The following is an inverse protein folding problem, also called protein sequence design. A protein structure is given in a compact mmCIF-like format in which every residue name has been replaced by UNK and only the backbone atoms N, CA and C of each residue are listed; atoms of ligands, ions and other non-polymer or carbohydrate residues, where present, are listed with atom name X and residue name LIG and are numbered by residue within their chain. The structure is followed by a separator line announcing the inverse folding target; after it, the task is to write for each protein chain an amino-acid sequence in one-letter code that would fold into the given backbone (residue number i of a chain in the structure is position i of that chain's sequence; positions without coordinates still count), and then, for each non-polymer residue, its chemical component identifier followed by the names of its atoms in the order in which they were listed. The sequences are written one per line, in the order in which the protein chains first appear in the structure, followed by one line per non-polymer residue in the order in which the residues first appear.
data_IF_547491518417
#
_entry.id   IF_547491518417
#
_cell.length_a   1.000
_cell.length_b   1.000
_cell.length_c   1.000
_cell.angle_alpha   90.00
_cell.angle_beta   90.00
_cell.angle_gamma   90.00
#
_symmetry.space_group_name_H-M   'P 1'
#
loop_
_entity.id
_entity.type
_entity.pdbx_description
1 polymer ?
#
# COMPACT_ATOMS: atom_id res chain seq x y z
N UNK A 1 16.21 4.15 20.75
CA UNK A 1 16.24 3.45 19.72
C UNK A 1 14.68 3.63 18.70
N UNK A 2 14.78 4.15 17.66
CA UNK A 2 13.42 4.12 16.94
C UNK A 2 13.54 2.53 16.06
N UNK A 3 11.93 1.92 16.23
CA UNK A 3 11.81 0.57 15.82
C UNK A 3 10.90 1.34 14.43
N UNK A 4 11.38 0.64 12.98
CA UNK A 4 10.61 1.01 11.79
C UNK A 4 10.62 -0.71 11.05
N UNK A 5 9.61 -0.81 10.20
CA UNK A 5 9.38 -1.61 8.71
C UNK A 5 10.34 -1.73 7.64
N UNK A 6 10.42 -2.60 7.22
CA UNK A 6 11.05 -2.70 5.58
C UNK A 6 9.74 -4.01 5.09
N UNK A 7 9.36 -3.62 3.87
CA UNK A 7 8.22 -4.49 2.98
C UNK A 7 9.50 -4.48 1.98
N UNK A 8 8.90 -5.84 1.49
CA UNK A 8 10.07 -6.73 0.58
C UNK A 8 9.32 -7.41 -0.93
N UNK A 9 10.13 -7.62 -1.56
CA UNK A 9 9.77 -8.57 -2.68
C UNK A 9 9.82 -9.97 -1.99
N UNK A 10 9.34 -10.63 -2.34
CA UNK A 10 8.95 -12.38 -1.92
C UNK A 10 9.17 -13.24 -2.88
N UNK A 11 9.40 -12.49 -3.73
CA UNK A 11 9.56 -13.46 -5.31
C UNK A 11 11.52 -14.44 -5.13
N UNK A 12 12.01 -14.03 -4.49
CA UNK A 12 13.52 -14.46 -4.09
C UNK A 12 13.55 -15.06 -2.91
N UNK A 13 14.40 -14.42 -1.93
CA UNK A 13 14.77 -14.56 -0.56
C UNK A 13 14.44 -13.47 0.42
N UNK A 14 13.58 -12.30 -0.21
CA UNK A 14 12.29 -11.77 0.90
C UNK A 14 11.07 -12.74 1.13
N UNK A 15 11.51 -12.47 2.93
CA UNK A 15 10.35 -12.86 3.76
C UNK A 15 8.75 -12.47 3.71
N UNK A 16 8.77 -11.45 3.59
CA UNK A 16 7.75 -10.00 3.83
C UNK A 16 8.13 -8.85 4.55
N UNK A 17 7.38 -8.30 5.32
CA UNK A 17 7.79 -7.55 6.67
C UNK A 17 9.33 -7.86 7.34
N UNK A 18 9.87 -6.84 7.05
CA UNK A 18 11.19 -6.93 7.95
C UNK A 18 10.70 -6.18 9.36
N UNK A 19 11.30 -6.20 10.17
CA UNK A 19 11.65 -5.32 11.66
C UNK A 19 13.19 -4.81 11.59
N UNK A 20 13.05 -3.65 12.26
CA UNK A 20 14.19 -2.86 11.99
C UNK A 20 14.55 -1.88 13.06
N UNK A 21 15.53 -1.98 14.05
CA UNK A 21 16.12 -1.09 14.91
C UNK A 21 17.14 -0.25 14.61
N UNK A 22 16.57 0.91 14.88
CA UNK A 22 17.77 2.21 14.46
C UNK A 22 18.28 2.68 15.54
N UNK A 23 19.87 2.48 15.70
CA UNK A 23 20.49 3.48 16.44
C UNK A 23 20.81 4.94 15.70
N UNK A 24 20.02 5.71 16.62
CA UNK A 24 20.46 7.21 15.72
C UNK A 24 21.79 8.23 16.29
N UNK A 25 22.52 7.54 17.29
CA UNK A 25 23.31 8.20 17.80
C UNK A 25 24.85 7.19 16.81
N UNK A 26 24.67 6.42 16.50
CA UNK A 26 25.51 5.56 15.60
C UNK A 26 25.55 5.29 14.03
N UNK A 27 24.33 6.15 13.76
CA UNK A 27 23.40 6.27 11.98
C UNK A 27 23.57 4.40 11.41
N UNK A 28 23.56 3.34 12.56
CA UNK A 28 23.44 2.24 12.06
C UNK A 28 22.01 1.73 12.22
N UNK A 29 21.66 0.32 11.70
CA UNK A 29 20.37 -0.71 12.21
C UNK A 29 21.36 -1.75 12.75
N UNK A 30 20.44 -1.48 14.18
CA UNK A 30 21.38 -2.34 14.78
C UNK A 30 20.44 -4.29 15.26
N UNK A 31 19.32 -3.77 14.66
CA UNK A 31 18.11 -5.19 14.58
C UNK A 31 18.31 -5.19 12.85
N UNK A 32 17.61 -6.64 12.19
CA UNK A 32 17.17 -6.71 11.22
C UNK A 32 16.68 -8.04 11.41
N UNK A 33 15.28 -8.67 11.84
CA UNK A 33 14.84 -9.63 11.69
C UNK A 33 13.23 -9.87 10.92
N UNK A 34 12.94 -10.87 10.40
CA UNK A 34 11.76 -11.28 9.80
C UNK A 34 10.26 -10.71 10.78
N UNK A 35 9.86 -9.69 10.58
CA UNK A 35 8.99 -9.17 11.74
C UNK A 35 7.30 -9.67 11.36
N UNK A 36 7.25 -10.05 10.06
CA UNK A 36 6.09 -10.59 9.81
C UNK A 36 5.94 -11.48 7.83
N UNK A 37 5.80 -12.18 8.39
CA UNK A 37 5.82 -13.39 6.45
C UNK A 37 4.58 -12.88 5.81
N UNK A 38 4.82 -12.09 4.86
CA UNK A 38 3.54 -11.52 3.87
C UNK A 38 4.11 -11.57 2.52
N UNK A 39 3.32 -12.21 1.92
CA UNK A 39 3.53 -11.77 0.41
C UNK A 39 3.42 -10.81 -0.58
N UNK A 40 4.42 -10.20 -1.30
CA UNK A 40 4.62 -9.07 -2.20
C UNK A 40 4.19 -7.78 -1.16
N UNK A 41 4.26 -7.86 0.04
CA UNK A 41 4.72 -6.65 0.72
C UNK A 41 5.82 -5.76 0.27
N UNK A 42 5.79 -4.90 -1.18
CA UNK A 42 6.56 -3.93 -1.31
C UNK A 42 6.78 -2.68 -0.80
N UNK A 43 5.40 -2.48 -0.63
CA UNK A 43 5.36 -0.87 0.50
C UNK A 43 4.48 -0.99 1.22
N UNK A 44 4.43 -0.38 2.04
CA UNK A 44 3.84 0.08 3.14
C UNK A 44 3.00 1.70 3.73
N UNK A 45 2.50 1.38 4.56
CA UNK A 45 1.43 2.61 5.15
C UNK A 45 1.45 2.53 6.60
N UNK A 46 1.83 3.43 7.68
CA UNK A 46 1.45 3.03 9.37
C UNK A 46 0.36 4.13 9.39
N UNK A 47 -0.25 3.92 10.36
CA UNK A 47 -1.36 4.73 11.46
C UNK A 47 -1.15 4.11 12.52
N UNK A 48 -0.59 5.03 13.43
CA UNK A 48 -0.65 4.64 14.97
C UNK A 48 -0.34 3.67 15.02
N UNK A 49 -0.81 2.15 15.91
CA UNK A 49 -0.28 0.88 15.83
C UNK A 49 -0.47 0.26 14.54
N UNK A 50 -1.19 0.74 13.54
CA UNK A 50 -1.38 -0.22 12.81
C UNK A 50 -0.42 0.26 11.57
N UNK A 51 -0.26 -0.84 10.71
CA UNK A 51 0.73 -1.14 9.49
C UNK A 51 -0.24 -1.97 8.36
N UNK A 52 0.00 -1.14 7.34
CA UNK A 52 -1.24 -1.80 6.00
C UNK A 52 0.32 -1.86 4.88
N UNK A 53 0.18 -3.12 4.11
CA UNK A 53 1.37 -3.52 3.40
C UNK A 53 0.25 -4.01 2.20
N UNK A 54 1.13 -4.30 1.15
CA UNK A 54 0.25 -4.91 -0.52
C UNK A 54 0.26 -6.20 0.47
N UNK A 55 -0.70 -6.94 -0.32
CA UNK A 55 -0.63 -8.58 -0.20
C UNK A 55 -0.98 -9.20 -1.29
N UNK A 56 -0.37 -10.19 -1.25
CA UNK A 56 -0.93 -11.57 -2.24
C UNK A 56 -1.41 -12.71 -1.61
N UNK A 57 -2.08 -13.43 -2.29
CA UNK A 57 -2.25 -15.48 -2.24
C UNK A 57 -2.73 -15.98 -3.05
N UNK A 58 -1.94 -16.71 -3.90
CA UNK A 58 -2.32 -17.34 -5.12
C UNK A 58 -2.35 -16.21 -5.52
N UNK A 59 -3.52 -16.49 -6.61
CA UNK A 59 -4.06 -15.22 -7.87
C UNK A 59 -4.51 -14.25 -7.21
N UNK A 60 -5.43 -13.63 -5.84
CA UNK A 60 -5.97 -12.80 -5.30
C UNK A 60 -4.91 -12.02 -4.91
N UNK A 61 -5.18 -10.42 -4.84
CA UNK A 61 -3.93 -9.40 -4.56
C UNK A 61 -4.82 -8.44 -4.25
N UNK A 62 -4.91 -7.48 -3.09
CA UNK A 62 -5.09 -6.66 -2.13
C UNK A 62 -3.61 -6.18 -1.29
N UNK A 63 -4.80 -6.07 0.22
CA UNK A 63 -4.18 -5.46 1.09
C UNK A 63 -4.37 -6.21 2.62
N UNK A 64 -2.91 -6.32 3.57
CA UNK A 64 -3.29 -7.02 4.79
C UNK A 64 -3.17 -5.70 5.62
N UNK A 65 -4.10 -5.70 7.05
CA UNK A 65 -3.95 -4.44 8.16
C UNK A 65 -2.79 -5.67 9.62
N UNK A 66 -2.25 -5.16 9.89
CA UNK A 66 -1.42 -5.46 11.18
C UNK A 66 -1.66 -4.57 12.00
N UNK A 67 -1.81 -5.12 13.64
CA UNK A 67 -1.29 -4.33 14.57
C UNK A 67 -0.10 -4.38 15.51
N UNK A 68 0.90 -3.44 15.23
CA UNK A 68 2.13 -2.98 15.93
C UNK A 68 1.38 -2.99 17.98
N UNK A 69 2.55 -4.59 18.27
CA UNK A 69 2.01 -4.34 19.84
C UNK A 69 3.08 -3.12 20.74
N UNK A 70 3.21 -3.47 21.74
CA UNK A 70 4.14 -2.34 22.65
C UNK A 70 5.43 -2.93 22.59
N UNK A 71 5.98 -3.86 21.95
CA UNK A 71 7.03 -4.52 21.53
C UNK A 71 7.76 -4.03 20.42
N UNK A 72 6.98 -3.32 19.67
CA UNK A 72 7.07 -3.68 18.36
C UNK A 72 6.82 -4.78 17.17
N UNK A 73 5.98 -5.94 17.64
CA UNK A 73 6.07 -6.67 17.03
C UNK A 73 4.41 -7.18 16.46
N UNK A 74 4.61 -7.48 15.31
CA UNK A 74 3.21 -7.94 13.80
C UNK A 74 2.53 -8.83 13.95
N UNK A 75 1.12 -8.33 14.42
CA UNK A 75 -0.44 -9.37 14.57
C UNK A 75 -0.69 -9.07 13.41
N UNK A 76 -1.20 -10.01 12.85
CA UNK A 76 -2.11 -9.82 11.49
C UNK A 76 -3.73 -9.40 12.31
N UNK A 77 -4.20 -8.15 11.81
CA UNK A 77 -5.54 -7.95 12.15
C UNK A 77 -6.38 -8.68 10.96
N UNK A 78 -6.18 -8.62 9.67
CA UNK A 78 -7.00 -8.98 8.62
C UNK A 78 -6.33 -8.99 7.47
N UNK A 79 -6.72 -9.51 5.96
CA UNK A 79 -6.82 -9.08 5.05
C UNK A 79 -7.98 -8.90 3.90
N UNK A 80 -7.91 -8.36 3.00
CA UNK A 80 -9.22 -7.75 1.50
C UNK A 80 -8.03 -7.86 0.55
N UNK A 81 -8.38 -9.47 0.11
CA UNK A 81 -7.65 -9.77 -1.20
C UNK A 81 -9.06 -9.99 -2.12
N UNK A 82 -9.49 -9.17 -3.05
CA UNK A 82 -10.54 -9.38 -4.15
C UNK A 82 -10.66 -9.52 -5.35
N UNK A 83 -9.04 -9.26 -5.66
CA UNK A 83 -9.01 -8.94 -7.24
C UNK A 83 -8.04 -9.64 -8.00
N UNK A 84 -7.83 -10.07 -8.99
CA UNK A 84 -6.80 -10.83 -9.71
C UNK A 84 -5.92 -10.26 -10.71
N UNK A 85 -6.11 -8.62 -10.33
CA UNK A 85 -5.35 -7.59 -11.32
C UNK A 85 -4.44 -7.23 -11.50
N UNK A 86 -3.33 -8.01 -10.21
CA UNK A 86 -2.12 -7.96 -9.97
C UNK A 86 -1.73 -7.41 -8.56
N UNK A 87 -0.92 -7.34 -7.99
CA UNK A 87 -0.53 -6.88 -7.09
C UNK A 87 -0.03 -5.10 -7.12
N UNK A 88 -0.51 -4.61 -6.24
CA UNK A 88 -0.49 -3.31 -5.94
C UNK A 88 1.57 -2.71 -5.78
N UNK A 89 1.93 -1.10 -6.02
CA UNK A 89 3.07 -1.22 -5.73
C UNK A 89 3.12 0.32 -5.24
N UNK A 90 2.06 1.02 -4.68
CA UNK A 90 1.99 2.25 -3.44
C UNK A 90 0.60 1.96 -2.90
N UNK A 91 0.51 2.22 -1.47
CA UNK A 91 -0.56 2.02 -0.59
C UNK A 91 -0.49 3.92 0.32
N UNK A 92 -1.60 4.43 0.43
CA UNK A 92 -1.58 5.49 1.24
C UNK A 92 -2.89 5.63 2.49
N UNK A 93 -2.99 6.52 3.07
CA UNK A 93 -4.48 6.72 3.74
C UNK A 93 -4.95 7.76 3.65
N UNK A 94 -6.38 7.89 4.04
CA UNK A 94 -6.78 9.25 3.65
C UNK A 94 -6.93 9.96 4.96
N UNK A 95 -6.42 11.25 5.07
CA UNK A 95 -6.65 12.12 5.87
C UNK A 95 -7.24 12.01 7.14
N UNK A 96 -8.82 11.58 7.16
CA UNK A 96 -9.45 11.35 8.93
C UNK A 96 -9.14 9.86 8.71
N UNK A 97 -8.25 8.76 8.01
CA UNK A 97 -8.09 7.79 8.08
C UNK A 97 -9.15 6.16 7.94
N UNK A 98 -10.01 6.94 7.31
CA UNK A 98 -11.70 5.77 7.10
C UNK A 98 -10.80 4.80 5.69
N UNK A 99 -10.16 5.71 5.10
CA UNK A 99 -9.90 4.65 3.39
C UNK A 99 -8.35 4.68 3.44
N UNK A 100 -8.25 3.36 2.71
CA UNK A 100 -6.70 2.94 2.10
C UNK A 100 -6.97 3.10 0.85
N UNK A 101 -5.90 3.57 0.47
CA UNK A 101 -5.54 3.87 -1.42
C UNK A 101 -4.80 2.89 -1.78
N UNK A 102 -4.76 1.92 -2.81
CA UNK A 102 -3.46 1.21 -3.41
C UNK A 102 -3.75 1.76 -4.81
N UNK A 103 -2.27 1.98 -5.61
CA UNK A 103 -1.85 1.89 -6.96
C UNK A 103 -1.59 0.55 -7.42
N UNK A 104 -1.84 0.13 -8.77
CA UNK A 104 -1.57 -1.15 -8.95
C UNK A 104 -0.65 -0.76 -10.59
N UNK A 105 0.48 -0.86 -10.75
CA UNK A 105 1.28 -0.54 -11.76
C UNK A 105 1.02 -1.70 -12.83
N UNK A 106 0.80 -2.89 -12.63
CA UNK A 106 0.73 -4.00 -13.87
C UNK A 106 -0.60 -3.74 -14.47
N UNK A 107 -1.56 -3.67 -13.99
CA UNK A 107 -3.04 -3.41 -14.31
C UNK A 107 -3.62 -2.01 -14.53
N UNK A 108 -2.96 -1.18 -14.29
CA UNK A 108 -3.46 0.49 -14.70
C UNK A 108 -4.41 1.15 -13.71
N UNK A 109 -4.49 0.33 -12.54
CA UNK A 109 -5.80 0.30 -12.09
C UNK A 109 -5.42 1.36 -9.98
N UNK A 110 -6.42 1.50 -9.58
CA UNK A 110 -6.66 2.29 -8.30
C UNK A 110 -7.08 1.23 -7.70
N UNK A 111 -7.51 1.14 -6.24
CA UNK A 111 -8.47 0.84 -5.02
C UNK A 111 -8.31 1.18 -4.06
N UNK A 112 -9.90 1.64 -3.68
CA UNK A 112 -10.14 2.25 -2.44
C UNK A 112 -10.70 1.21 -1.49
N UNK A 113 -10.37 1.06 -0.43
CA UNK A 113 -10.65 0.31 0.85
C UNK A 113 -11.31 1.19 1.87
N UNK A 114 -12.57 0.92 2.36
CA UNK A 114 -12.92 1.36 3.86
C UNK A 114 -11.84 0.56 5.22
N UNK A 115 -11.75 1.70 6.13
CA UNK A 115 -11.20 0.68 7.08
C UNK A 115 -12.25 1.12 8.60
N UNK A 116 -11.66 -0.11 9.48
CA UNK A 116 -12.33 0.05 10.35
C UNK A 116 -11.18 1.44 11.52
N UNK A 117 -11.87 2.95 11.72
CA UNK A 117 -11.23 3.93 12.28
C UNK A 117 -10.75 3.06 13.82
N UNK A 118 -11.44 2.43 14.58
CA UNK A 118 -11.16 1.68 15.89
C UNK A 118 -10.45 1.09 16.14
N UNK A 119 -10.14 -0.24 15.27
CA UNK A 119 -9.82 -1.66 15.18
C UNK A 119 -8.41 -1.59 14.15
N UNK A 120 -8.50 -0.48 12.93
CA UNK A 120 -7.64 0.02 12.03
C UNK A 120 -7.73 -1.88 10.79
N UNK A 121 -9.10 -2.15 11.04
CA UNK A 121 -9.11 -3.71 10.32
C UNK A 121 -9.87 -2.84 8.69
N UNK A 122 -9.28 -3.68 7.40
CA UNK A 122 -9.67 -3.52 6.30
C UNK A 122 -11.27 -4.35 6.28
N UNK A 123 -12.22 -3.06 5.93
CA UNK A 123 -13.69 -3.43 6.19
C UNK A 123 -14.05 -3.85 4.51
N UNK A 124 -13.40 -3.70 3.55
CA UNK A 124 -14.06 -4.14 2.34
C UNK A 124 -13.61 -3.02 1.26
N UNK A 125 -13.11 -3.64 0.59
CA UNK A 125 -13.32 -2.64 -1.35
C UNK A 125 -14.21 -2.11 -1.68
N UNK A 126 -14.07 -0.55 -1.40
CA UNK A 126 -15.51 -0.20 -1.77
C UNK A 126 -15.69 -0.06 -3.86
N UNK A 127 -13.87 0.62 -3.97
CA UNK A 127 -14.25 0.89 -5.59
C UNK A 127 -12.79 0.15 -5.76
N UNK A 128 -12.52 -0.34 -7.69
CA UNK A 128 -11.47 -0.43 -8.14
C UNK A 128 -12.24 0.35 -9.28
N UNK A 129 -11.10 1.05 -10.22
CA UNK A 129 -11.00 1.80 -11.34
C UNK A 129 -9.79 1.89 -12.19
N UNK A 130 -10.21 1.36 -13.65
CA UNK A 130 -8.75 1.15 -14.82
C UNK A 130 -8.69 2.73 -15.09
N UNK A 131 -7.24 2.84 -15.16
CA UNK A 131 -7.73 4.12 -15.98
C UNK A 131 -7.70 3.22 -17.71
N UNK A 132 -8.40 4.52 -18.65
CA UNK A 132 -8.80 3.93 -19.86
C UNK A 132 -8.10 5.05 -20.40
N UNK A 133 -6.60 5.55 -20.70
CA UNK A 133 -5.64 6.85 -21.18
C UNK A 133 -5.25 6.34 -22.17
N UNK A 134 -5.09 7.31 -23.14
CA UNK A 134 -3.96 7.25 -24.49
C UNK A 134 -2.65 7.22 -23.35
N UNK A 135 -2.04 6.23 -24.17
CA UNK A 135 -0.53 5.89 -23.56
C UNK A 135 0.40 6.66 -24.32
N UNK A 136 1.68 7.10 -23.89
CA UNK A 136 2.99 7.62 -24.24
C UNK A 136 3.13 6.70 -25.51
N UNK A 137 4.84 6.97 -25.71
CA UNK A 137 5.32 6.26 -27.23
C UNK A 137 6.54 5.25 -26.69
N UNK A 138 6.74 5.28 -25.29
CA UNK A 138 7.59 4.65 -24.95
C UNK A 138 7.74 3.29 -24.67
N UNK A 139 8.96 2.31 -24.83
CA UNK A 139 8.21 0.67 -24.25
C UNK A 139 7.60 0.61 -23.08
N UNK A 140 7.98 1.40 -21.74
CA UNK A 140 7.43 0.81 -20.72
C UNK A 140 5.85 1.88 -20.82
N UNK A 141 5.55 2.15 -21.99
CA UNK A 141 4.12 3.04 -21.90
C UNK A 141 2.98 2.00 -23.23
N UNK A 142 3.25 0.81 -23.12
CA UNK A 142 2.28 -0.22 -23.56
C UNK A 142 0.63 -0.45 -23.00
N UNK A 143 0.93 0.23 -21.72
CA UNK A 143 -0.97 0.34 -21.15
C UNK A 143 -0.73 1.32 -19.90
N UNK A 144 -1.70 1.93 -19.43
CA UNK A 144 -1.74 3.06 -18.00
C UNK A 144 -0.93 2.19 -16.87
N UNK A 145 -0.03 2.93 -16.44
CA UNK A 145 0.89 2.54 -14.96
C UNK A 145 0.43 3.31 -14.15
N UNK A 146 -0.81 2.88 -13.29
CA UNK A 146 -1.08 4.02 -12.03
C UNK A 146 0.31 3.28 -10.75
N UNK A 147 0.99 4.44 -10.56
CA UNK A 147 2.43 4.18 -9.51
C UNK A 147 2.43 5.05 -8.39
N UNK A 148 1.68 5.92 -8.24
CA UNK A 148 1.13 6.79 -6.75
C UNK A 148 -0.38 7.04 -6.67
N UNK A 149 -0.67 6.91 -5.54
CA UNK A 149 -2.10 7.54 -5.19
C UNK A 149 -2.25 7.93 -4.08
N UNK A 150 -2.63 9.21 -3.65
CA UNK A 150 -2.59 9.79 -2.50
C UNK A 150 -3.70 10.84 -2.25
N UNK A 151 -4.37 10.94 -1.27
CA UNK A 151 -5.28 12.44 -0.98
C UNK A 151 -4.74 13.35 -0.80
N UNK A 152 -5.12 14.66 -1.64
CA UNK A 152 -4.53 16.12 -1.49
C UNK A 152 -4.57 16.63 -0.09
N UNK A 153 -3.58 17.57 0.12
CA UNK A 153 -3.63 18.26 1.61
C UNK A 153 -4.97 18.81 1.92
N UNK A 154 -5.96 19.51 1.13
CA UNK A 154 -7.13 19.69 1.54
C UNK A 154 -8.25 18.96 1.34
N UNK A 155 -8.01 17.57 1.43
CA UNK A 155 -9.20 16.45 1.25
C UNK A 155 -9.99 16.82 0.32
N UNK A 156 -10.02 17.07 -0.51
CA UNK A 156 -10.69 17.45 -1.84
C UNK A 156 -10.77 16.22 -3.27
N UNK A 157 -9.58 15.90 -3.34
CA UNK A 157 -9.15 15.19 -4.58
C UNK A 157 -8.71 14.09 -3.82
N UNK A 158 -8.05 12.73 -4.41
CA UNK A 158 -7.05 11.90 -4.67
C UNK A 158 -6.00 12.24 -6.21
N UNK A 159 -5.04 12.32 -6.22
CA UNK A 159 -4.17 12.38 -6.87
C UNK A 159 -3.31 11.04 -7.09
N UNK A 160 -3.37 10.82 -8.66
CA UNK A 160 -2.52 9.40 -9.12
C UNK A 160 -1.49 9.69 -10.23
N UNK A 161 -0.85 9.09 -10.14
CA UNK A 161 0.31 9.33 -10.91
C UNK A 161 0.26 8.16 -12.20
N UNK A 162 0.19 8.62 -13.18
CA UNK A 162 0.60 6.86 -14.21
C UNK A 162 1.44 7.44 -15.31
N UNK A 163 2.46 6.82 -15.17
CA UNK A 163 3.46 6.97 -15.86
C UNK A 163 2.80 5.90 -17.47
N UNK A 164 2.47 5.30 -17.80
CA UNK A 164 1.89 4.52 -19.15
C UNK A 164 1.24 5.76 -19.91
N UNK A 165 0.25 6.63 -19.50
CA UNK A 165 -0.42 7.95 -19.35
C UNK A 165 0.60 9.42 -19.34
N UNK A 166 1.36 9.47 -18.83
CA UNK A 166 2.18 10.55 -18.85
C UNK A 166 1.18 11.46 -18.28
N UNK A 167 0.81 11.53 -17.13
CA UNK A 167 -0.05 12.43 -16.37
C UNK A 167 -0.50 11.88 -15.11
N UNK A 168 -0.38 13.38 -14.29
CA UNK A 168 -1.26 12.90 -12.86
C UNK A 168 -2.86 12.86 -13.39
N UNK A 169 -3.75 12.05 -12.70
CA UNK A 169 -4.98 12.24 -12.53
C UNK A 169 -5.43 12.87 -11.38
N UNK A 170 -6.45 13.22 -11.35
CA UNK A 170 -6.92 13.62 -9.95
C UNK A 170 -8.72 13.57 -10.17
N UNK A 171 -9.30 12.23 -8.93
CA UNK A 171 -10.58 12.44 -8.89
C UNK A 171 -10.85 13.32 -7.23
N UNK A 172 -11.96 13.47 -7.90
CA UNK A 172 -12.80 14.39 -6.88
C UNK A 172 -13.16 13.16 -5.79
N UNK A 173 -12.51 13.50 -4.39
CA UNK A 173 -13.24 12.94 -3.74
C UNK A 173 -14.04 13.26 -2.57
N UNK A 174 -15.40 12.47 -2.44
CA UNK A 174 -16.19 12.78 -2.13
C UNK A 174 -16.73 11.54 -1.02
N UNK A 175 -16.91 11.81 0.58
CA UNK A 175 -16.92 10.92 1.25
C UNK A 175 -18.53 10.69 1.88
N UNK A 176 -19.02 11.17 0.74
CA UNK A 176 -20.10 10.45 1.23
C UNK A 176 -21.24 9.23 0.69
#
# INVERSE_FOLDING_TARGET
MTNGYIGSYTKKNGKGIYRFELNENQSRIDLLEIGFELEASTYLVRNNEVLYGINKEGEQCGVASLKIDDNGELHLLNKCLSSKAGTGCYVSISEDKRYLFEAVYGAGIIRMYELNTHTGEIIRLIQELAHDFPTGTHERQDHPHAHYINQTPDGKYVAVTDLGADRIVTYKFDDN
#
